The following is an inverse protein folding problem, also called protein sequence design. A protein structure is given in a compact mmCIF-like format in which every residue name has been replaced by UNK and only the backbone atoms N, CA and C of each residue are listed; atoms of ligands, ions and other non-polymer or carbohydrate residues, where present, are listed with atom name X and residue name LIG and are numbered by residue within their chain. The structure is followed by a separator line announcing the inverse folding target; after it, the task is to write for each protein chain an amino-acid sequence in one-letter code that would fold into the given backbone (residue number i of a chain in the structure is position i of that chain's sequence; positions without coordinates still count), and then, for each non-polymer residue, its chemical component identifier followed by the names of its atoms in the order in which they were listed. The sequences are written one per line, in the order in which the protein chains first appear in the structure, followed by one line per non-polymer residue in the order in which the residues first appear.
data_IF_330529109411
#
_entry.id   IF_330529109411
#
_cell.length_a   1.000
_cell.length_b   1.000
_cell.length_c   1.000
_cell.angle_alpha   90.00
_cell.angle_beta   90.00
_cell.angle_gamma   90.00
#
_symmetry.space_group_name_H-M   'P 1'
#
loop_
_entity.id
_entity.type
_entity.pdbx_description
1 polymer ?
#
# COMPACT_ATOMS: atom_id res chain seq x y z
N UNK A 1 9.35 2.36 26.62
CA UNK A 1 9.55 1.12 25.93
C UNK A 1 8.96 0.49 25.29
N UNK A 2 9.04 0.07 23.67
CA UNK A 2 8.68 -1.11 23.20
C UNK A 2 8.65 -2.07 23.87
N UNK A 3 7.71 -2.63 23.48
CA UNK A 3 6.95 -3.74 24.10
C UNK A 3 7.57 -4.47 22.93
N UNK A 4 7.60 -6.08 23.39
CA UNK A 4 7.99 -7.37 23.11
C UNK A 4 6.73 -7.14 21.31
N UNK A 5 5.60 -6.92 21.75
CA UNK A 5 4.65 -7.08 20.73
C UNK A 5 4.88 -6.11 19.20
N UNK A 6 5.17 -4.89 19.84
CA UNK A 6 5.57 -4.04 18.68
C UNK A 6 6.90 -4.68 17.94
N UNK A 7 7.85 -4.99 18.42
CA UNK A 7 8.86 -5.53 17.78
C UNK A 7 8.48 -6.92 16.82
N UNK A 8 7.46 -7.90 17.32
CA UNK A 8 6.73 -8.24 16.52
C UNK A 8 6.15 -8.14 15.59
N UNK A 9 4.86 -7.02 15.90
CA UNK A 9 4.36 -6.71 14.93
C UNK A 9 5.16 -6.05 13.77
N UNK A 10 6.35 -5.30 14.21
CA UNK A 10 7.27 -4.88 12.68
C UNK A 10 7.67 -6.15 12.53
N UNK A 11 8.33 -7.04 12.46
CA UNK A 11 8.75 -7.80 12.16
C UNK A 11 7.99 -8.96 10.91
N UNK A 12 6.88 -8.76 11.56
CA UNK A 12 5.54 -9.45 10.67
C UNK A 12 5.21 -8.91 9.80
N UNK A 13 5.28 -7.43 9.85
CA UNK A 13 5.02 -6.14 8.67
C UNK A 13 5.69 -6.44 7.84
N UNK A 14 7.03 -6.42 8.30
CA UNK A 14 8.39 -6.59 6.91
C UNK A 14 7.77 -7.66 6.44
N UNK A 15 7.87 -9.36 7.03
CA UNK A 15 8.11 -10.44 6.06
C UNK A 15 6.76 -10.06 5.34
N UNK A 16 5.51 -9.77 6.19
CA UNK A 16 4.13 -9.69 4.93
C UNK A 16 4.23 -8.71 4.10
N UNK A 17 4.85 -7.52 4.08
CA UNK A 17 4.89 -6.22 2.95
C UNK A 17 6.21 -7.47 1.88
N UNK A 18 7.28 -8.02 2.15
CA UNK A 18 7.95 -8.65 0.89
C UNK A 18 6.75 -9.90 -0.02
N UNK A 19 6.41 -10.62 1.20
CA UNK A 19 5.51 -11.18 0.00
C UNK A 19 4.45 -11.03 -0.45
N UNK A 20 3.50 -9.60 -0.12
CA UNK A 20 2.37 -9.36 -0.70
C UNK A 20 3.00 -8.91 -1.59
N UNK A 21 4.48 -7.66 -1.74
CA UNK A 21 4.96 -7.09 -2.69
C UNK A 21 5.33 -8.46 -3.29
N UNK A 22 5.81 -9.44 -3.64
CA UNK A 22 5.39 -10.32 -4.54
C UNK A 22 3.95 -10.87 -5.18
N UNK A 23 3.37 -11.10 -4.35
CA UNK A 23 1.68 -11.99 -4.77
C UNK A 23 1.26 -10.58 -5.33
N UNK A 24 0.94 -9.12 -5.35
CA UNK A 24 0.95 -8.11 -5.81
C UNK A 24 0.97 -8.03 -7.10
N UNK A 25 2.56 -8.53 -7.35
CA UNK A 25 3.47 -7.96 -8.30
C UNK A 25 2.57 -9.01 -9.55
N UNK A 26 2.72 -10.69 -9.00
CA UNK A 26 2.12 -11.87 -9.75
C UNK A 26 0.63 -11.08 -10.23
N UNK A 27 0.05 -10.20 -9.23
CA UNK A 27 -1.73 -10.15 -9.56
C UNK A 27 -1.57 -9.45 -10.47
N UNK A 28 -0.86 -8.04 -10.94
CA UNK A 28 -0.57 -7.24 -11.81
C UNK A 28 -0.19 -7.60 -13.26
N UNK A 29 0.97 -8.49 -13.18
CA UNK A 29 1.16 -9.43 -14.29
C UNK A 29 0.01 -10.07 -15.10
N UNK A 30 -0.36 -11.30 -14.11
CA UNK A 30 -1.21 -12.04 -14.10
C UNK A 30 -2.68 -11.90 -14.93
N UNK A 31 -3.24 -10.52 -14.21
CA UNK A 31 -4.45 -10.03 -14.58
C UNK A 31 -4.85 -8.74 -15.66
N UNK A 32 -3.59 -8.27 -15.63
CA UNK A 32 -3.22 -6.63 -16.17
C UNK A 32 -3.64 -5.66 -15.65
N UNK A 33 -3.26 -5.81 -14.44
CA UNK A 33 -3.35 -4.59 -13.66
C UNK A 33 -2.76 -3.55 -13.97
N UNK A 34 -3.39 -2.14 -13.78
CA UNK A 34 -2.23 -1.00 -13.35
C UNK A 34 -1.25 -1.59 -12.87
N UNK A 35 0.07 -1.03 -13.10
CA UNK A 35 1.33 -1.37 -12.37
C UNK A 35 1.55 -0.56 -11.03
N UNK A 36 1.38 -1.38 -10.09
CA UNK A 36 1.91 -0.89 -8.65
C UNK A 36 2.60 -1.59 -7.71
N UNK A 37 2.90 -1.11 -7.03
CA UNK A 37 3.91 -1.70 -6.19
C UNK A 37 3.53 -1.67 -4.20
N UNK A 38 3.95 -2.38 -3.75
CA UNK A 38 3.25 -2.66 -2.38
C UNK A 38 4.24 -0.99 -1.56
N UNK A 39 3.58 -0.40 -0.84
CA UNK A 39 5.30 0.43 -0.24
C UNK A 39 4.74 0.31 1.44
N UNK A 40 3.75 -0.09 1.98
CA UNK A 40 3.62 -0.39 3.41
C UNK A 40 2.90 -1.16 3.44
N UNK A 41 2.95 -2.27 4.72
CA UNK A 41 1.88 -2.84 6.15
C UNK A 41 1.71 -2.42 7.06
N UNK A 42 0.42 -2.02 7.20
CA UNK A 42 0.27 -1.88 8.77
C UNK A 42 -0.74 -3.07 9.04
N UNK A 43 -0.13 -3.76 10.35
CA UNK A 43 -0.78 -4.66 11.05
C UNK A 43 -1.88 -4.43 12.13
N UNK A 44 -3.08 -5.17 12.02
CA UNK A 44 -3.95 -4.69 13.45
C UNK A 44 -2.95 -5.63 14.65
N UNK A 45 -3.04 -5.01 15.79
CA UNK A 45 -2.22 -5.65 17.47
C UNK A 45 -2.73 -7.27 17.27
N UNK A 46 -4.11 -7.46 16.77
CA UNK A 46 -4.55 -8.59 17.30
C UNK A 46 -4.13 -9.42 15.87
N UNK A 47 -3.58 -9.01 15.24
CA UNK A 47 -2.92 -9.55 13.85
C UNK A 47 -4.05 -10.20 12.88
N UNK A 48 -6.08 -9.61 12.87
CA UNK A 48 -6.52 -9.66 12.06
C UNK A 48 -7.29 -9.08 11.27
N UNK A 49 -6.27 -8.03 10.95
CA UNK A 49 -6.13 -7.54 9.48
C UNK A 49 -4.83 -6.44 9.10
N UNK A 50 -4.77 -6.76 8.00
CA UNK A 50 -3.52 -5.77 7.22
C UNK A 50 -4.17 -4.59 6.23
N UNK A 51 -3.31 -3.70 6.07
CA UNK A 51 -3.67 -2.43 5.26
C UNK A 51 -2.15 -2.43 4.53
N UNK A 52 -2.87 -2.98 3.59
CA UNK A 52 -1.93 -2.87 2.64
C UNK A 52 -1.75 -1.92 1.60
N UNK A 53 -0.69 -0.70 1.52
CA UNK A 53 -0.50 0.52 1.46
C UNK A 53 -0.06 0.26 -0.32
N UNK A 54 -0.55 0.57 -1.57
CA UNK A 54 0.24 0.00 -2.84
C UNK A 54 0.43 2.13 -3.54
N UNK A 55 1.52 1.88 -3.99
CA UNK A 55 1.71 3.27 -4.91
C UNK A 55 1.48 2.47 -6.13
N UNK A 56 1.32 3.61 -7.67
CA UNK A 56 0.66 3.40 -8.81
C UNK A 56 2.15 4.04 -9.11
N UNK A 57 2.25 3.27 -10.71
CA UNK A 57 3.55 4.28 -11.25
C UNK A 57 2.72 5.44 -11.81
N UNK A 58 1.72 5.57 -12.43
CA UNK A 58 1.27 6.24 -13.14
C UNK A 58 -0.13 6.90 -11.59
N UNK A 59 -0.49 7.87 -11.24
CA UNK A 59 -0.95 8.03 -10.30
C UNK A 59 -2.31 8.14 -10.36
N UNK A 60 -2.85 8.31 -11.70
CA UNK A 60 -4.29 8.38 -12.02
C UNK A 60 -4.82 7.33 -12.01
N UNK A 61 -4.07 6.37 -11.66
CA UNK A 61 -4.18 4.73 -12.30
C UNK A 61 -4.37 4.08 -10.61
N UNK A 62 -3.95 4.75 -9.65
CA UNK A 62 -3.61 3.82 -8.12
C UNK A 62 -5.50 3.74 -7.82
N UNK A 63 -6.35 4.38 -7.59
CA UNK A 63 -7.86 4.31 -7.16
C UNK A 63 -7.96 2.92 -8.02
N UNK A 64 -8.12 3.06 -8.93
CA UNK A 64 -8.85 1.27 -9.92
C UNK A 64 -7.84 0.38 -9.48
N UNK A 65 -6.67 0.26 -9.37
CA UNK A 65 -5.74 -0.28 -9.02
C UNK A 65 -6.17 -1.57 -8.28
N UNK A 66 -6.32 -0.32 -6.72
CA UNK A 66 -7.01 -0.37 -5.27
C UNK A 66 -8.03 -1.42 -5.40
N UNK A 67 -8.88 -0.91 -6.66
CA UNK A 67 -10.21 -1.32 -6.30
C UNK A 67 -10.23 -2.83 -6.69
N UNK A 68 -9.62 -2.68 -8.30
CA UNK A 68 -9.37 -4.49 -7.95
C UNK A 68 -8.39 -5.29 -7.32
N UNK A 69 -7.47 -4.86 -6.82
CA UNK A 69 -6.84 -5.36 -5.73
C UNK A 69 -7.48 -6.23 -4.46
N UNK A 70 -8.57 -5.25 -4.08
CA UNK A 70 -9.44 -5.71 -2.99
C UNK A 70 -10.44 -6.65 -3.74
N UNK A 71 -11.19 -6.63 -4.72
CA UNK A 71 -11.56 -7.78 -5.19
C UNK A 71 -11.21 -8.76 -5.30
N UNK A 72 -9.62 -8.64 -5.25
CA UNK A 72 -8.91 -9.88 -5.48
C UNK A 72 -8.42 -10.42 -3.83
N UNK A 73 -8.74 -9.91 -2.89
CA UNK A 73 -8.04 -9.83 -1.60
C UNK A 73 -8.39 -10.86 -0.98
N UNK A 74 -9.69 -11.81 -1.10
CA UNK A 74 -9.32 -13.08 -0.57
C UNK A 74 -8.40 -14.25 -1.64
N UNK A 75 -8.41 -14.06 -2.60
CA UNK A 75 -7.46 -15.02 -3.24
C UNK A 75 -5.66 -14.52 -2.56
N UNK A 76 -5.57 -13.49 -2.99
CA UNK A 76 -3.86 -13.15 -2.27
C UNK A 76 -4.13 -13.69 -0.90
N UNK A 77 -5.38 -13.34 -0.20
CA UNK A 77 -4.64 -13.80 1.35
C UNK A 77 -4.96 -15.69 0.62
N UNK A 78 -4.99 -15.96 0.32
CA UNK A 78 -5.33 -17.66 0.26
C UNK A 78 -3.65 -17.50 -0.51
N UNK A 79 -3.26 -17.33 -1.35
CA UNK A 79 -1.80 -17.16 -2.04
C UNK A 79 -0.69 -17.36 -0.52
N UNK A 80 -1.37 -16.36 0.29
CA UNK A 80 -0.35 -15.85 1.42
C UNK A 80 -0.27 -17.25 2.41
N UNK A 81 -1.43 -17.34 2.60
CA UNK A 81 -1.70 -18.85 3.46
C UNK A 81 -0.46 -19.91 2.94
N UNK A 82 -0.44 -19.63 1.69
CA UNK A 82 0.40 -20.59 1.10
C UNK A 82 2.26 -20.71 0.73
N UNK A 83 2.59 -19.34 0.97
CA UNK A 83 3.31 -18.74 0.45
C UNK A 83 4.85 -18.90 1.39
N UNK A 84 4.70 -19.48 2.43
CA UNK A 84 5.94 -20.19 3.48
C UNK A 84 6.17 -19.78 4.81
N UNK A 85 5.28 -18.12 4.52
CA UNK A 85 5.07 -17.63 6.14
C UNK A 85 4.45 -18.48 7.43
N UNK A 86 5.37 -18.17 8.27
CA UNK A 86 5.01 -19.18 9.28
C UNK A 86 3.93 -18.29 10.34
N UNK A 87 2.27 -18.16 9.54
CA UNK A 87 1.64 -17.27 10.70
C UNK A 87 0.35 -18.83 10.75
N UNK A 88 0.31 -18.44 12.29
CA UNK A 88 -0.90 -19.57 12.46
C UNK A 88 -2.08 -18.80 11.82
N UNK A 89 -2.15 -17.48 11.71
CA UNK A 89 -3.72 -17.12 11.24
C UNK A 89 -3.05 -15.90 10.10
N UNK A 90 -3.72 -15.69 8.96
CA UNK A 90 -3.01 -14.75 8.20
C UNK A 90 -4.51 -13.90 8.13
N UNK A 91 -4.09 -12.37 8.60
CA UNK A 91 -5.06 -11.33 8.47
C UNK A 91 -5.74 -11.33 7.18
N UNK A 92 -7.09 -10.56 7.60
CA UNK A 92 -7.87 -10.57 6.00
C UNK A 92 -6.80 -9.20 5.35
N UNK A 93 -7.19 -8.95 4.53
CA UNK A 93 -6.27 -8.17 3.56
C UNK A 93 -7.21 -6.80 3.08
N UNK A 94 -6.58 -5.42 3.38
CA UNK A 94 -7.42 -4.16 2.73
C UNK A 94 -6.04 -3.42 2.11
N UNK A 95 -6.62 -3.05 0.87
CA UNK A 95 -5.36 -2.70 0.01
C UNK A 95 -5.85 -0.82 0.03
N UNK A 96 -4.75 0.07 0.62
CA UNK A 96 -5.41 1.52 0.10
C UNK A 96 -4.22 1.80 -0.78
N UNK A 97 -4.69 3.08 -1.48
CA UNK A 97 -3.63 3.95 -2.07
C UNK A 97 -2.67 5.10 -1.31
N UNK A 98 -1.49 4.76 -1.43
CA UNK A 98 -0.76 5.31 -0.55
C UNK A 98 -0.41 6.61 -1.45
N UNK A 99 -0.95 7.48 -1.35
CA UNK A 99 -0.71 8.97 -2.25
C UNK A 99 0.42 9.85 -1.41
N UNK A 100 1.00 9.45 -0.69
CA UNK A 100 2.30 9.82 0.19
C UNK A 100 3.41 10.85 -0.62
N UNK A 101 3.52 10.00 -1.74
CA UNK A 101 4.40 10.58 -3.01
C UNK A 101 3.75 11.62 -3.88
N UNK A 102 3.04 11.44 -3.69
CA UNK A 102 1.85 12.59 -4.83
C UNK A 102 1.75 14.08 -4.20
N UNK A 103 1.52 13.64 -2.70
CA UNK A 103 1.34 15.00 -2.04
C UNK A 103 2.06 15.65 -1.69
N UNK A 104 3.38 14.98 -1.48
CA UNK A 104 5.17 15.52 -1.21
C UNK A 104 5.42 16.31 -2.80
N UNK A 105 4.96 15.43 -3.88
CA UNK A 105 5.52 16.06 -5.42
C UNK A 105 4.70 17.86 -5.29
N UNK A 106 3.05 17.32 -5.12
CA UNK A 106 2.40 18.62 -4.83
C UNK A 106 2.76 19.80 -4.03
N UNK A 107 3.35 18.92 -2.63
CA UNK A 107 3.66 19.98 -1.56
C UNK A 107 5.06 20.94 -2.54
N UNK A 108 5.84 20.36 -2.80
CA UNK A 108 7.04 20.74 -3.26
C UNK A 108 6.81 21.78 -4.50
N UNK A 109 5.62 21.04 -5.44
CA UNK A 109 5.47 22.12 -6.37
C UNK A 109 5.13 23.73 -5.72
N UNK A 110 3.95 23.00 -4.74
CA UNK A 110 3.52 24.65 -4.16
C UNK A 110 4.42 25.67 -3.49
N UNK A 111 5.46 24.97 -3.05
CA UNK A 111 6.26 25.80 -1.73
C UNK A 111 7.18 27.01 -2.84
N UNK A 112 7.63 25.57 -4.05
CA UNK A 112 8.28 26.70 -5.18
C UNK A 112 7.50 27.31 -5.61
N UNK A 113 6.38 27.44 -6.22
CA UNK A 113 5.17 28.22 -6.53
C UNK A 113 4.99 29.68 -5.78
N UNK A 114 5.22 29.63 -4.67
CA UNK A 114 5.41 30.42 -3.40
C UNK A 114 6.30 30.95 -3.47
N UNK A 115 7.68 30.40 -3.75
CA UNK A 115 8.93 31.11 -3.89
C UNK A 115 8.75 31.77 -5.08
N UNK A 116 8.12 31.63 -6.02
CA UNK A 116 8.18 32.61 -7.06
C UNK A 116 6.98 33.52 -6.93
N UNK A 117 6.40 33.88 -5.80
CA UNK A 117 5.12 34.30 -6.03
C UNK A 117 3.93 34.32 -6.40
N UNK A 118 4.09 33.25 -6.74
CA UNK A 118 2.55 32.59 -7.55
C UNK A 118 1.81 32.71 -7.17
N UNK A 119 0.42 32.48 -7.66
CA UNK A 119 -0.50 31.97 -7.34
C UNK A 119 -1.03 30.84 -6.90
N UNK A 120 -2.09 30.71 -5.84
CA UNK A 120 -2.27 29.25 -5.80
C UNK A 120 -2.37 28.35 -6.66
N UNK A 121 -2.53 27.37 -6.05
CA UNK A 121 -2.87 26.26 -6.81
C UNK A 121 -3.69 25.84 -6.75
N UNK A 122 -5.04 25.35 -7.07
CA UNK A 122 -6.00 25.22 -6.31
C UNK A 122 -6.23 23.60 -6.34
N UNK A 123 -5.55 23.00 -7.55
CA UNK A 123 -5.68 21.92 -8.20
C UNK A 123 -6.14 21.33 -6.75
N UNK A 124 -6.25 21.01 -5.85
CA UNK A 124 -6.13 20.44 -5.53
C UNK A 124 -6.99 19.07 -5.23
N UNK A 125 -7.13 18.53 -5.63
CA UNK A 125 -7.69 17.55 -5.51
C UNK A 125 -7.42 16.57 -5.33
N UNK A 126 -7.75 16.03 -4.91
CA UNK A 126 -7.09 15.36 -4.57
C UNK A 126 -7.68 13.94 -4.72
N UNK A 127 -7.66 13.55 -5.00
CA UNK A 127 -8.26 12.54 -4.85
C UNK A 127 -8.57 11.98 -4.29
#
# INVERSE_FOLDING_TARGET
MPSRDFKRTDRIGAELRRELGLLVHAAVRDHGLPSVSVSDVEITRDLDWATVWVTALVPEQGLPAVKALNQMAHEIRHALAHSGMRMRRVPELKFRYDDSVDKGERIDRLLREQADASKPDDDASPV
#
